data_IF_456270987764
#
_entry.id   IF_456270987764
#
_cell.length_a   1.000
_cell.length_b   1.000
_cell.length_c   1.000
_cell.angle_alpha   90.00
_cell.angle_beta   90.00
_cell.angle_gamma   90.00
#
_symmetry.space_group_name_H-M   'P 1'
#
loop_
_entity.id
_entity.type
_entity.pdbx_description
1 polymer ?
#
# COMPACT_ATOMS: atom_id res chain seq x y z
N UNK A 1 -8.46 -5.29 -12.16
CA UNK A 1 -8.34 -6.49 -11.30
C UNK A 1 -7.69 -7.67 -11.97
N UNK A 2 -7.28 -8.11 -13.12
CA UNK A 2 -6.88 -9.19 -13.69
C UNK A 2 -5.04 -9.34 -13.05
N UNK A 3 -4.34 -7.97 -13.82
CA UNK A 3 -2.90 -7.81 -12.87
C UNK A 3 -2.88 -8.19 -11.70
N UNK A 4 -3.69 -8.10 -10.35
CA UNK A 4 -3.38 -8.86 -9.14
C UNK A 4 -3.56 -10.28 -8.98
N UNK A 5 -4.63 -10.94 -9.87
CA UNK A 5 -4.89 -11.72 -9.88
C UNK A 5 -3.65 -13.20 -10.35
N UNK A 6 -3.02 -12.48 -11.81
CA UNK A 6 -1.61 -13.04 -12.41
C UNK A 6 -0.99 -12.73 -11.29
N UNK A 7 -0.47 -11.76 -10.78
CA UNK A 7 0.66 -11.62 -9.68
C UNK A 7 0.34 -13.06 -8.80
N UNK A 8 -0.66 -12.76 -7.76
CA UNK A 8 -0.90 -13.58 -6.90
C UNK A 8 -1.13 -15.09 -7.40
N UNK A 9 -1.87 -15.57 -8.83
CA UNK A 9 -1.52 -16.69 -9.36
C UNK A 9 -0.20 -17.41 -9.19
N UNK A 10 1.00 -16.37 -9.65
CA UNK A 10 2.39 -16.84 -10.13
C UNK A 10 2.83 -16.54 -8.66
N UNK A 11 2.86 -16.24 -7.40
CA UNK A 11 3.62 -16.27 -6.32
C UNK A 11 2.51 -17.31 -4.53
N UNK A 12 1.66 -17.74 -5.19
CA UNK A 12 0.83 -18.30 -4.50
C UNK A 12 0.21 -19.42 -4.68
N UNK A 13 -0.25 -19.35 -6.23
CA UNK A 13 -1.17 -20.55 -7.04
C UNK A 13 -2.38 -20.29 -7.02
N UNK A 14 -3.03 -21.13 -8.06
CA UNK A 14 -4.63 -20.69 -7.85
C UNK A 14 -5.57 -20.49 -7.09
N UNK A 15 -5.79 -21.44 -6.04
CA UNK A 15 -6.80 -21.61 -4.89
C UNK A 15 -6.54 -19.70 -3.68
N UNK A 16 -5.37 -19.71 -3.49
CA UNK A 16 -5.16 -18.38 -2.69
C UNK A 16 -5.11 -17.36 -3.25
N UNK A 17 -4.94 -17.15 -4.71
CA UNK A 17 -5.30 -16.03 -5.43
C UNK A 17 -6.90 -15.19 -5.92
N UNK A 18 -7.79 -16.81 -5.90
CA UNK A 18 -8.54 -16.66 -5.72
C UNK A 18 -9.30 -16.11 -4.75
N UNK A 19 -9.52 -16.77 -3.65
CA UNK A 19 -9.58 -16.28 -2.38
C UNK A 19 -9.08 -14.49 -1.84
N UNK A 20 -7.65 -14.42 -1.80
CA UNK A 20 -7.51 -13.15 -1.87
C UNK A 20 -7.99 -11.87 -3.23
N UNK A 21 -8.25 -12.45 -3.97
CA UNK A 21 -9.41 -11.52 -5.01
C UNK A 21 -10.85 -11.17 -4.65
N UNK A 22 -11.50 -12.45 -4.05
CA UNK A 22 -12.81 -12.22 -3.72
C UNK A 22 -12.78 -11.65 -2.34
N UNK A 23 -11.74 -11.96 -1.29
CA UNK A 23 -11.66 -10.92 -0.07
C UNK A 23 -11.77 -9.37 -0.55
N UNK A 24 -11.16 -9.33 -1.31
CA UNK A 24 -10.58 -7.95 -1.73
C UNK A 24 -12.01 -7.26 -2.82
N UNK A 25 -12.38 -7.95 -3.27
CA UNK A 25 -13.87 -7.27 -3.64
C UNK A 25 -14.86 -7.14 -2.74
N UNK A 26 -14.82 -8.32 -1.81
CA UNK A 26 -15.98 -7.94 -0.53
C UNK A 26 -15.47 -6.92 -0.09
N UNK A 27 -14.46 -6.62 0.31
CA UNK A 27 -14.02 -5.16 1.12
C UNK A 27 -14.59 -4.38 0.34
N UNK A 28 -14.55 -4.18 -0.71
CA UNK A 28 -14.76 -2.65 -1.10
C UNK A 28 -15.92 -2.59 -1.75
N UNK A 29 -16.85 -4.28 -1.86
CA UNK A 29 -18.50 -3.85 -1.87
C UNK A 29 -19.20 -3.69 -0.26
N UNK A 30 -18.50 -3.97 0.67
CA UNK A 30 -18.63 -3.88 2.34
C UNK A 30 -18.62 -2.31 2.30
N UNK A 31 -17.57 -1.70 2.12
CA UNK A 31 -17.09 -0.47 2.37
C UNK A 31 -18.13 0.39 1.52
N UNK A 32 -18.58 0.31 0.29
CA UNK A 32 -19.40 0.37 -1.09
C UNK A 32 -20.85 0.79 0.26
N UNK A 33 -21.29 -0.38 -0.04
CA UNK A 33 -22.64 -0.30 0.78
C UNK A 33 -22.78 0.58 2.47
N UNK A 34 -21.77 -0.08 3.12
CA UNK A 34 -21.66 0.45 4.64
C UNK A 34 -21.70 2.19 4.92
N UNK A 35 -21.38 2.53 3.59
CA UNK A 35 -20.60 3.94 3.71
C UNK A 35 -21.85 4.64 3.00
N UNK A 36 -22.59 4.29 2.42
CA UNK A 36 -24.31 5.54 2.24
C UNK A 36 -23.94 6.19 1.13
N UNK A 37 -22.60 6.90 0.70
CA UNK A 37 -22.50 8.07 0.31
C UNK A 37 -21.75 8.01 -0.76
N UNK A 38 -21.48 8.46 -1.65
CA UNK A 38 -20.51 8.22 -2.77
C UNK A 38 -19.42 7.79 -2.36
N UNK A 39 -18.78 6.99 -2.53
CA UNK A 39 -17.34 6.34 -2.92
C UNK A 39 -16.43 7.53 -3.46
N UNK A 40 -16.25 8.06 -2.53
CA UNK A 40 -14.35 9.15 -2.54
C UNK A 40 -13.58 7.88 -2.59
N UNK A 41 -13.33 7.66 -3.96
CA UNK A 41 -12.21 6.61 -3.59
C UNK A 41 -10.81 7.47 -2.42
N UNK A 42 -10.07 6.83 -1.26
CA UNK A 42 -9.58 7.60 -0.51
C UNK A 42 -8.68 7.91 -1.68
N UNK A 43 -8.02 9.21 -1.69
CA UNK A 43 -7.40 9.07 -3.48
C UNK A 43 -6.53 8.21 -3.29
N UNK A 44 -5.40 8.38 -4.37
CA UNK A 44 -3.92 8.11 -4.55
C UNK A 44 -3.37 8.84 -3.24
N UNK A 45 -3.73 9.93 -2.66
CA UNK A 45 -2.74 10.63 -1.92
C UNK A 45 -3.15 9.52 -0.59
N UNK A 46 -4.01 9.04 -0.11
CA UNK A 46 -3.96 8.34 1.22
C UNK A 46 -3.08 7.00 0.71
N UNK A 47 -2.87 6.52 0.03
CA UNK A 47 -2.44 5.17 -0.37
C UNK A 47 -0.86 5.74 -0.28
N UNK A 48 -0.77 6.64 -0.80
CA UNK A 48 0.73 7.24 -1.09
C UNK A 48 1.56 7.81 -0.08
N UNK A 49 0.77 8.83 1.26
CA UNK A 49 1.32 8.86 2.42
C UNK A 49 1.87 7.72 2.68
N UNK A 50 0.53 6.02 3.33
CA UNK A 50 0.50 5.28 3.64
C UNK A 50 2.38 4.32 2.69
N UNK A 51 2.08 4.59 1.58
CA UNK A 51 3.68 3.84 1.32
C UNK A 51 4.93 4.66 1.08
N UNK A 52 4.54 5.85 1.34
CA UNK A 52 5.61 6.84 1.86
C UNK A 52 6.51 6.25 3.62
N UNK A 53 5.65 6.43 3.99
CA UNK A 53 5.55 6.16 5.43
C UNK A 53 6.07 4.39 5.47
N UNK A 54 5.76 3.58 4.64
CA UNK A 54 6.26 2.20 4.35
C UNK A 54 7.64 2.06 4.00
N UNK A 55 7.67 3.02 2.83
CA UNK A 55 8.96 2.93 2.54
C UNK A 55 10.20 3.60 3.77
N UNK A 56 10.05 4.53 4.39
CA UNK A 56 10.83 4.85 4.95
C UNK A 56 10.58 3.86 6.31
N UNK A 57 10.11 3.49 7.04
CA UNK A 57 10.17 2.57 7.94
C UNK A 57 10.54 1.41 7.81
N UNK A 58 11.08 0.64 5.88
CA UNK A 58 11.89 0.19 5.78
C UNK A 58 13.19 0.24 5.56
N UNK A 59 13.32 1.67 5.19
CA UNK A 59 14.64 1.71 5.00
C UNK A 59 15.47 1.81 6.39
N UNK A 60 14.78 2.95 7.51
CA UNK A 60 15.14 2.27 8.88
C UNK A 60 15.75 1.41 9.48
N UNK A 61 14.66 0.12 9.46
CA UNK A 61 15.01 -0.96 9.41
C UNK A 61 16.15 -1.52 9.14
N UNK A 62 16.04 -1.54 7.51
CA UNK A 62 17.67 -1.53 6.99
C UNK A 62 18.59 -0.91 7.40
N UNK A 63 18.80 0.02 8.18
CA UNK A 63 19.54 0.84 8.22
C UNK A 63 19.87 0.46 9.73
N UNK A 64 19.55 0.14 10.46
CA UNK A 64 19.29 -0.56 11.97
C UNK A 64 20.01 -1.99 11.78
N UNK A 65 19.54 -2.27 10.79
CA UNK A 65 20.41 -3.66 10.71
C UNK A 65 21.63 -3.72 9.87
N UNK A 66 22.06 -2.84 9.51
CA UNK A 66 23.62 -2.49 9.21
C UNK A 66 24.31 -1.59 9.63
N UNK A 67 24.25 -0.97 11.18
CA UNK A 67 24.37 -0.64 12.04
C UNK A 67 24.47 0.82 11.62
N UNK A 68 23.88 1.46 11.07
CA UNK A 68 23.27 3.27 10.82
C UNK A 68 21.88 3.72 10.97
N UNK A 69 21.98 4.60 11.70
CA UNK A 69 21.03 5.34 11.61
C UNK A 69 20.64 6.26 10.65
N UNK A 70 19.22 5.81 10.30
CA UNK A 70 18.57 6.97 9.58
C UNK A 70 18.18 8.25 9.29
N UNK A 71 19.80 9.12 9.23
CA UNK A 71 19.01 10.57 9.49
C UNK A 71 18.61 11.18 8.51
N UNK A 72 17.08 11.82 8.44
CA UNK A 72 16.56 13.20 8.04
C UNK A 72 17.01 14.02 7.12
N UNK A 73 17.96 13.83 5.92
CA UNK A 73 18.25 15.60 5.67
C UNK A 73 16.78 16.07 5.74
N UNK A 74 17.53 17.68 6.64
CA UNK A 74 16.80 18.34 6.40
C UNK A 74 16.80 19.00 5.13
N UNK A 75 15.50 19.55 4.55
CA UNK A 75 15.41 19.62 3.02
C UNK A 75 16.18 21.29 2.29
N UNK A 76 16.99 20.60 1.63
CA UNK A 76 17.95 21.77 0.65
C UNK A 76 16.50 22.66 -0.06
N UNK A 77 16.41 23.75 0.92
CA UNK A 77 15.52 24.82 0.53
C UNK A 77 15.86 24.94 -1.24
N UNK A 78 14.45 24.92 -1.86
CA UNK A 78 13.88 26.23 -2.63
C UNK A 78 12.82 26.67 -2.47
N UNK A 79 12.77 27.94 -1.58
CA UNK A 79 12.78 29.52 -2.37
C UNK A 79 12.37 29.52 -3.27
N UNK A 80 11.32 29.72 -4.24
CA UNK A 80 11.40 31.00 -4.82
C UNK A 80 9.71 31.05 -5.30
#
# INVERSE_FOLDING_TARGET
>A
MGAFYRRLRSRLGTPKAITATAHKLARIFYRLWTSGGDYQDPGMDYYEQRYQERVVNNLQKKALALGFELVPQPEANTVS
#
